data_IF_766060609227
#
_entry.id   IF_766060609227
#
_cell.length_a   1.000
_cell.length_b   1.000
_cell.length_c   1.000
_cell.angle_alpha   90.00
_cell.angle_beta   90.00
_cell.angle_gamma   90.00
#
_symmetry.space_group_name_H-M   'P 1'
#
loop_
_entity.id
_entity.type
_entity.pdbx_description
1 polymer ?
#
# COMPACT_ATOMS: atom_id res chain seq x y z
N UNK A 1 0.96 9.09 -11.30
CA UNK A 1 -0.77 8.35 -10.48
C UNK A 1 -1.41 9.20 -11.53
N UNK A 2 -1.81 7.89 -12.41
CA UNK A 2 -3.29 8.08 -12.95
C UNK A 2 -4.22 8.65 -12.90
N UNK A 3 -4.85 9.99 -13.24
CA UNK A 3 -6.09 11.00 -12.94
C UNK A 3 -7.44 10.12 -13.33
N UNK A 4 -7.43 8.98 -14.10
CA UNK A 4 -8.40 8.32 -14.78
C UNK A 4 -9.02 6.99 -13.99
N UNK A 5 -8.97 7.07 -12.13
CA UNK A 5 -9.74 5.97 -11.68
C UNK A 5 -11.14 6.86 -11.01
N UNK A 6 -12.11 6.35 -11.68
CA UNK A 6 -13.59 6.69 -11.53
C UNK A 6 -13.72 6.70 -10.26
N UNK A 7 -14.43 7.37 -9.55
CA UNK A 7 -15.29 7.31 -7.93
C UNK A 7 -15.29 6.55 -7.48
N UNK A 8 -14.37 4.93 -6.98
CA UNK A 8 -14.66 3.60 -6.46
C UNK A 8 -14.88 4.30 -5.23
N UNK A 9 -14.44 2.72 -4.60
CA UNK A 9 -14.79 2.69 -2.91
C UNK A 9 -13.08 2.82 -2.62
N UNK A 10 -12.33 3.76 -2.92
CA UNK A 10 -11.21 4.37 -2.64
C UNK A 10 -9.87 3.59 -2.36
N UNK A 11 -8.96 3.12 -1.71
CA UNK A 11 -7.83 1.86 -1.55
C UNK A 11 -8.46 1.12 -0.96
N UNK A 12 -8.36 -0.37 -0.52
CA UNK A 12 -9.05 -1.41 0.33
C UNK A 12 -7.60 -2.25 0.08
N UNK A 13 -7.06 -3.27 0.94
CA UNK A 13 -6.35 -4.15 1.19
C UNK A 13 -7.00 -5.11 2.09
N UNK A 14 -7.27 -6.09 1.42
CA UNK A 14 -7.96 -7.10 2.02
C UNK A 14 -6.92 -8.25 2.33
N UNK A 15 -6.55 -9.38 3.29
CA UNK A 15 -5.71 -10.01 3.38
C UNK A 15 -5.92 -11.59 4.75
N UNK A 16 -6.08 -12.29 3.82
CA UNK A 16 -6.87 -13.61 4.08
C UNK A 16 -5.83 -14.91 4.92
N UNK A 17 -5.42 -15.01 6.17
CA UNK A 17 -4.27 -16.26 6.60
C UNK A 17 -5.40 -17.03 7.25
N UNK A 18 -4.62 -18.29 7.87
CA UNK A 18 -5.29 -19.19 8.59
C UNK A 18 -5.93 -18.89 10.03
N UNK A 19 -5.15 -17.77 10.40
CA UNK A 19 -5.50 -17.20 11.69
C UNK A 19 -6.13 -16.34 11.64
N UNK A 20 -6.72 -15.65 11.04
CA UNK A 20 -7.76 -14.61 10.53
C UNK A 20 -7.74 -13.63 9.41
N UNK A 21 -8.20 -12.44 9.34
CA UNK A 21 -8.15 -11.60 8.54
C UNK A 21 -8.02 -10.02 8.63
N UNK A 22 -7.24 -9.56 8.02
CA UNK A 22 -7.12 -8.08 8.04
C UNK A 22 -7.49 -7.00 7.14
N UNK A 23 -8.60 -6.21 7.29
CA UNK A 23 -8.89 -5.20 6.11
C UNK A 23 -8.16 -3.82 6.65
N UNK A 24 -7.41 -3.16 5.64
CA UNK A 24 -6.55 -1.98 5.41
C UNK A 24 -7.70 -1.22 4.40
N UNK A 25 -8.34 0.16 4.81
CA UNK A 25 -9.01 1.11 3.67
C UNK A 25 -9.04 2.20 4.05
N UNK A 26 -9.56 3.21 3.06
CA UNK A 26 -10.02 4.38 3.18
C UNK A 26 -11.18 4.39 1.73
N UNK A 27 -11.81 4.91 2.61
CA UNK A 27 -13.10 5.64 2.03
C UNK A 27 -12.83 7.05 1.31
N UNK A 28 -11.66 8.06 1.62
CA UNK A 28 -11.52 9.51 1.46
C UNK A 28 -11.11 9.47 0.10
N UNK A 29 -11.53 9.52 -0.49
CA UNK A 29 -11.73 10.16 -2.08
C UNK A 29 -10.23 11.52 -2.28
N UNK A 30 -10.67 12.07 -1.38
CA UNK A 30 -10.14 13.58 -1.56
C UNK A 30 -8.57 13.63 -0.90
N UNK A 31 -8.10 12.72 -0.59
CA UNK A 31 -6.95 12.46 0.40
C UNK A 31 -6.95 10.53 -0.10
N UNK A 32 -5.79 10.22 -0.62
CA UNK A 32 -5.45 9.00 -0.66
C UNK A 32 -4.60 8.82 0.15
N UNK A 33 -4.07 9.38 1.44
CA UNK A 33 -2.88 9.38 2.59
C UNK A 33 -3.77 9.14 3.72
N UNK A 34 -4.55 9.91 3.92
CA UNK A 34 -5.25 9.71 5.03
C UNK A 34 -7.05 9.36 4.94
N UNK A 35 -6.88 8.92 6.43
CA UNK A 35 -8.27 8.64 7.29
C UNK A 35 -8.18 6.28 6.27
N UNK A 36 -7.44 6.06 6.42
CA UNK A 36 -6.62 4.58 6.32
C UNK A 36 -7.46 4.28 8.06
N UNK A 37 -8.19 2.71 8.08
CA UNK A 37 -8.50 2.46 8.91
C UNK A 37 -8.01 1.03 9.02
N UNK A 38 -7.89 0.17 10.20
CA UNK A 38 -7.52 -0.88 9.74
C UNK A 38 -8.04 -2.10 10.89
N UNK A 39 -8.96 -3.18 10.33
CA UNK A 39 -10.04 -3.78 10.88
C UNK A 39 -9.17 -5.68 11.10
N UNK A 40 -9.56 -6.06 12.36
CA UNK A 40 -9.15 -7.32 12.51
C UNK A 40 -10.18 -8.43 12.92
N UNK A 41 -10.32 -9.17 12.33
CA UNK A 41 -11.06 -10.41 12.87
C UNK A 41 -10.27 -11.78 13.12
N UNK A 42 -10.29 -12.21 14.58
CA UNK A 42 -9.55 -13.51 14.79
C UNK A 42 -9.77 -14.62 14.82
N UNK A 43 -9.40 -16.07 13.88
CA UNK A 43 -10.37 -17.30 14.46
C UNK A 43 -11.57 -17.06 13.76
N UNK A 44 -11.98 -15.93 13.09
CA UNK A 44 -13.36 -16.37 12.03
C UNK A 44 -14.24 -15.46 13.02
N UNK A 45 -14.18 -14.63 13.79
CA UNK A 45 -14.78 -13.81 15.19
C UNK A 45 -14.97 -12.85 14.19
N UNK A 46 -15.42 -11.07 14.45
CA UNK A 46 -16.37 -10.45 13.62
C UNK A 46 -14.70 -9.23 13.51
N UNK A 47 -15.26 -8.87 12.66
CA UNK A 47 -13.99 -7.45 12.20
C UNK A 47 -14.18 -6.50 13.47
N UNK A 48 -13.22 -6.09 14.10
CA UNK A 48 -12.86 -5.04 15.09
C UNK A 48 -11.56 -4.12 14.82
N UNK A 49 -12.43 -2.77 14.42
CA UNK A 49 -11.30 -1.62 14.39
C UNK A 49 -10.71 -1.82 15.43
N UNK A 50 -9.12 -1.72 14.72
CA UNK A 50 -7.41 -1.43 15.65
C UNK A 50 -7.65 -0.06 15.53
N UNK A 51 -7.04 0.63 17.13
CA UNK A 51 -6.93 1.41 17.16
C UNK A 51 -5.04 1.89 16.24
N UNK A 52 -4.57 2.46 15.85
CA UNK A 52 -3.26 3.29 14.97
C UNK A 52 -2.27 3.64 16.20
N UNK A 53 -1.49 2.34 16.20
CA UNK A 53 -0.51 2.27 16.89
C UNK A 53 0.54 3.12 16.79
N UNK A 54 0.84 4.75 17.34
CA UNK A 54 1.74 5.52 17.12
C UNK A 54 3.25 5.14 16.97
N UNK A 55 3.77 4.08 17.13
CA UNK A 55 4.95 3.33 16.89
C UNK A 55 5.56 3.39 15.78
N UNK A 56 4.16 3.51 14.35
CA UNK A 56 4.27 3.65 12.83
C UNK A 56 3.68 4.77 12.26
N UNK A 57 3.17 5.63 13.36
CA UNK A 57 2.76 6.99 13.03
C UNK A 57 3.65 8.34 12.42
N UNK A 58 3.09 8.79 11.78
CA UNK A 58 4.20 9.75 11.25
C UNK A 58 4.17 10.89 12.62
N UNK A 59 5.84 11.03 12.40
CA UNK A 59 6.03 12.26 13.81
C UNK A 59 5.40 13.53 13.48
N UNK A 60 5.22 13.81 11.96
CA UNK A 60 4.49 15.15 11.42
C UNK A 60 3.31 14.85 10.57
N UNK A 61 2.50 15.31 10.38
CA UNK A 61 1.52 15.51 9.04
C UNK A 61 1.32 16.93 9.10
N UNK A 62 0.85 17.18 7.72
CA UNK A 62 0.35 18.41 6.75
C UNK A 62 -1.59 18.34 6.68
N UNK A 63 -1.85 19.52 5.84
CA UNK A 63 -3.12 18.90 5.11
C UNK A 63 -2.67 18.74 3.95
N UNK A 64 -1.77 18.89 3.45
CA UNK A 64 -1.34 17.47 2.20
C UNK A 64 -0.77 16.29 2.51
N UNK A 65 -1.52 15.24 2.83
CA UNK A 65 -1.17 14.03 3.09
C UNK A 65 -0.05 13.34 2.52
N UNK A 66 0.34 13.98 0.96
CA UNK A 66 1.62 13.26 0.53
C UNK A 66 3.12 14.07 1.00
N UNK A 67 3.06 14.76 1.91
CA UNK A 67 4.62 15.52 2.37
C UNK A 67 4.72 14.17 3.04
N UNK A 68 3.87 13.76 4.47
CA UNK A 68 4.48 12.59 5.45
C UNK A 68 5.03 11.65 4.74
N UNK A 69 4.21 10.91 4.15
CA UNK A 69 5.17 9.48 3.17
C UNK A 69 6.31 9.89 2.46
N UNK A 70 6.64 10.97 1.59
CA UNK A 70 7.53 11.44 0.98
C UNK A 70 8.72 11.60 1.90
N UNK A 71 8.55 12.58 3.14
CA UNK A 71 9.60 12.61 3.61
C UNK A 71 9.51 11.55 4.62
N UNK A 72 9.14 10.46 4.52
CA UNK A 72 10.04 9.61 5.24
C UNK A 72 10.85 8.94 4.33
N UNK A 73 10.08 8.34 2.91
CA UNK A 73 11.01 8.20 1.90
C UNK A 73 12.17 8.74 1.59
N UNK A 74 11.98 9.76 1.89
CA UNK A 74 13.51 10.49 1.71
C UNK A 74 14.56 10.60 2.93
N UNK A 75 14.25 9.95 4.32
CA UNK A 75 14.88 9.86 5.25
C UNK A 75 14.99 8.58 5.22
N UNK A 76 14.55 7.33 4.78
CA UNK A 76 14.71 6.14 4.54
C UNK A 76 16.01 6.05 3.49
N UNK A 77 15.86 6.76 2.64
CA UNK A 77 16.89 7.17 1.38
C UNK A 77 18.35 7.85 1.67
N UNK A 78 18.02 8.65 2.39
CA UNK A 78 19.54 9.51 2.75
C UNK A 78 19.85 8.34 4.35
N UNK A 79 19.46 7.61 5.00
CA UNK A 79 20.00 6.65 5.85
C UNK A 79 20.48 5.47 5.51
N UNK A 80 20.13 4.89 4.63
CA UNK A 80 20.21 4.22 3.78
C UNK A 80 22.10 4.69 2.81
N UNK A 81 22.16 5.10 2.15
CA UNK A 81 23.36 5.91 1.71
C UNK A 81 24.15 6.11 2.80
N UNK A 82 24.28 6.84 4.41
CA UNK A 82 25.01 7.21 4.66
C UNK A 82 25.12 5.45 5.29
N UNK A 83 24.72 4.26 5.64
CA UNK A 83 25.08 3.54 6.11
C UNK A 83 25.58 2.46 5.33
N UNK A 84 25.43 2.97 4.07
CA UNK A 84 26.22 1.82 2.87
C UNK A 84 25.19 0.63 2.59
N UNK A 85 24.07 0.83 2.71
CA UNK A 85 23.11 -0.61 2.44
C UNK A 85 21.77 -0.28 1.51
N UNK A 86 21.47 -0.63 0.97
CA UNK A 86 20.33 -0.70 -0.39
C UNK A 86 19.18 -0.42 0.40
N UNK A 87 18.58 0.63 -0.03
CA UNK A 87 16.79 0.82 0.44
C UNK A 87 16.40 -0.57 -0.05
N UNK A 88 15.38 -0.94 0.48
CA UNK A 88 13.87 -1.90 0.33
C UNK A 88 12.48 -1.39 0.51
N UNK A 89 12.02 -1.09 -0.30
CA UNK A 89 11.77 -1.96 -1.66
C UNK A 89 12.76 -1.00 -2.92
N UNK A 90 13.76 -1.92 -3.58
CA UNK A 90 14.90 -0.85 -4.61
C UNK A 90 14.22 -1.23 -6.04
N UNK A 91 14.99 -1.13 -6.87
CA UNK A 91 14.90 -1.23 -8.50
C UNK A 91 14.46 -2.59 -8.98
N UNK A 92 14.63 -3.65 -7.99
CA UNK A 92 14.73 -5.08 -8.62
C UNK A 92 13.31 -5.59 -7.95
N UNK A 93 12.39 -4.96 -6.86
CA UNK A 93 11.13 -5.02 -6.41
C UNK A 93 10.16 -4.12 -7.26
N UNK A 94 10.98 -3.32 -7.59
CA UNK A 94 10.35 -2.78 -9.21
C UNK A 94 9.94 -3.02 -10.13
N UNK A 95 10.87 -3.60 -10.85
CA UNK A 95 10.99 -4.56 -12.11
C UNK A 95 9.48 -5.45 -11.64
N UNK A 96 10.25 -6.21 -10.77
CA UNK A 96 9.25 -7.32 -10.22
C UNK A 96 7.80 -6.69 -10.30
N UNK A 97 7.34 -5.74 -9.97
CA UNK A 97 5.59 -5.09 -9.65
C UNK A 97 5.67 -4.62 -10.98
N UNK A 98 6.73 -4.22 -12.05
CA UNK A 98 6.19 -4.06 -13.28
C UNK A 98 6.11 -4.52 -13.90
N UNK A 99 6.86 -6.02 -14.36
CA UNK A 99 6.56 -7.34 -14.77
C UNK A 99 4.95 -7.89 -14.48
N UNK A 100 4.21 -7.63 -13.22
CA UNK A 100 3.27 -8.71 -13.15
C UNK A 100 2.06 -7.34 -13.44
N UNK A 101 2.62 -5.79 -13.56
CA UNK A 101 1.84 -5.01 -14.39
C UNK A 101 1.35 -5.12 -15.83
N UNK A 102 2.54 -5.28 -16.44
CA UNK A 102 2.32 -5.82 -17.64
C UNK A 102 1.63 -6.71 -17.98
N UNK A 103 2.20 -7.85 -17.27
CA UNK A 103 0.99 -9.50 -17.68
C UNK A 103 -0.12 -9.27 -17.38
N UNK A 104 -0.54 -8.09 -16.65
CA UNK A 104 -2.57 -8.05 -16.28
C UNK A 104 -2.72 -7.05 -17.26
N UNK A 105 -2.27 -6.50 -17.50
CA UNK A 105 -2.66 -5.60 -19.03
C UNK A 105 -2.60 -6.45 -20.21
N UNK A 106 -1.67 -7.50 -20.55
CA UNK A 106 -1.75 -8.14 -21.40
C UNK A 106 -2.88 -9.66 -21.34
N UNK A 107 -3.14 -9.61 -20.42
CA UNK A 107 -4.26 -10.68 -19.69
C UNK A 107 -5.08 -10.27 -20.28
N UNK A 108 -5.52 -8.72 -19.65
CA UNK A 108 -7.14 -8.38 -19.66
C UNK A 108 -6.91 -7.85 -21.53
N UNK A 109 -6.32 -7.41 -22.36
CA UNK A 109 -6.45 -7.64 -24.05
C UNK A 109 -6.37 -8.69 -24.28
N UNK A 110 -5.78 -10.27 -23.89
CA UNK A 110 -6.24 -11.30 -24.17
C UNK A 110 -7.53 -11.45 -23.87
N UNK A 111 -8.37 -11.55 -22.47
CA UNK A 111 -9.23 -12.77 -21.71
C UNK A 111 -8.29 -13.80 -21.45
N UNK A 112 -6.94 -13.89 -21.37
CA UNK A 112 -6.38 -15.14 -21.16
C UNK A 112 -5.73 -14.88 -19.81
N UNK A 113 -5.12 -16.71 -19.19
CA UNK A 113 -4.42 -16.08 -18.27
C UNK A 113 -3.11 -16.02 -19.03
N UNK A 114 -2.25 -15.22 -18.07
CA UNK A 114 -0.39 -15.44 -18.36
C UNK A 114 0.54 -15.53 -17.28
N UNK A 115 1.12 -16.51 -17.85
CA UNK A 115 2.24 -16.93 -16.84
C UNK A 115 2.97 -16.14 -16.61
N UNK A 116 3.69 -16.10 -15.48
CA UNK A 116 5.04 -14.68 -14.75
C UNK A 116 6.34 -16.15 -14.29
N UNK A 117 6.58 -15.37 -15.03
CA UNK A 117 8.37 -16.41 -14.97
C UNK A 117 9.46 -15.62 -13.80
#
# INVERSE_FOLDING_TARGET
>A
LSSVTRNGRGMWLELYGSDGQVVLGSSNQKDYVHGFTMQVARHGGPLETQAEESAHGFARTWPDGRIAPVARLLDWWTTAVREGRPVIPGLAEGLASQVVADAVQKASATAMAVEIT
#
